data_IF_733835494907
#
_entry.id   IF_733835494907
#
_cell.length_a   1.000
_cell.length_b   1.000
_cell.length_c   1.000
_cell.angle_alpha   90.00
_cell.angle_beta   90.00
_cell.angle_gamma   90.00
#
_symmetry.space_group_name_H-M   'P 1'
#
loop_
_entity.id
_entity.type
_entity.pdbx_description
1 polymer ?
#
# COMPACT_ATOMS: atom_id res chain seq x y z
N UNK A 1 29.79 -14.57 45.75
CA UNK A 1 28.58 -13.68 45.71
C UNK A 1 28.03 -13.33 44.45
N UNK A 2 28.99 -13.05 43.81
CA UNK A 2 28.77 -12.03 42.18
C UNK A 2 27.89 -12.78 40.89
N UNK A 3 27.85 -14.23 41.10
CA UNK A 3 27.52 -14.76 39.79
C UNK A 3 26.18 -15.05 39.67
N UNK A 4 25.41 -14.83 40.55
CA UNK A 4 23.88 -15.28 40.90
C UNK A 4 23.12 -14.15 40.67
N UNK A 5 23.76 -12.59 40.38
CA UNK A 5 22.65 -11.26 40.06
C UNK A 5 22.74 -10.86 38.49
N UNK A 6 23.89 -11.76 37.66
CA UNK A 6 24.16 -11.65 36.39
C UNK A 6 22.84 -12.06 35.86
N UNK A 7 22.08 -13.53 36.36
CA UNK A 7 21.38 -14.13 35.72
C UNK A 7 19.66 -13.62 35.80
N UNK A 8 19.92 -12.40 36.77
CA UNK A 8 18.19 -11.52 36.85
C UNK A 8 18.27 -10.64 36.22
N UNK A 9 19.30 -10.09 35.53
CA UNK A 9 19.24 -8.58 34.90
C UNK A 9 19.27 -9.20 33.06
N UNK A 10 19.82 -10.30 32.86
CA UNK A 10 19.36 -10.49 31.50
C UNK A 10 18.20 -11.35 31.02
N UNK A 11 16.96 -11.98 31.78
CA UNK A 11 15.62 -11.80 31.94
C UNK A 11 14.99 -11.06 31.45
N UNK A 12 15.30 -9.54 32.05
CA UNK A 12 14.61 -8.40 31.97
C UNK A 12 14.58 -7.63 31.16
N UNK A 13 15.49 -7.30 30.33
CA UNK A 13 15.98 -7.53 29.01
C UNK A 13 15.37 -7.95 27.63
N UNK A 14 15.58 -9.17 27.67
CA UNK A 14 14.42 -9.77 26.48
C UNK A 14 12.97 -9.76 26.90
N UNK A 15 12.53 -9.33 28.05
CA UNK A 15 11.11 -9.06 27.93
C UNK A 15 10.78 -7.84 27.23
N UNK A 16 11.28 -6.65 27.54
CA UNK A 16 11.06 -5.83 27.07
C UNK A 16 11.89 -5.70 25.12
N UNK A 17 11.99 -6.26 24.82
CA UNK A 17 12.57 -6.71 23.80
C UNK A 17 11.29 -7.46 22.59
N UNK A 18 10.31 -7.80 23.39
CA UNK A 18 9.36 -8.99 22.80
C UNK A 18 8.34 -8.44 22.97
N UNK A 19 8.24 -7.12 23.66
CA UNK A 19 6.80 -6.21 23.64
C UNK A 19 6.09 -5.67 23.17
N UNK A 20 7.01 -5.41 21.97
CA UNK A 20 6.92 -4.28 20.66
C UNK A 20 6.79 -5.31 19.46
N UNK A 21 5.52 -5.54 18.91
CA UNK A 21 5.22 -5.60 17.41
C UNK A 21 3.55 -6.81 17.65
N UNK A 22 2.53 -6.23 18.14
CA UNK A 22 1.10 -6.76 17.83
C UNK A 22 1.03 -5.94 16.67
N UNK A 23 1.15 -6.00 15.56
CA UNK A 23 0.56 -5.34 14.50
C UNK A 23 -0.66 -6.12 14.01
N UNK A 24 -1.67 -5.64 14.64
CA UNK A 24 -2.65 -5.83 14.08
C UNK A 24 -2.52 -6.75 12.62
N UNK A 25 -2.10 -7.40 11.98
CA UNK A 25 -2.84 -7.80 10.89
C UNK A 25 -3.88 -7.64 10.28
N UNK A 26 -4.67 -6.45 10.01
CA UNK A 26 -5.93 -6.38 9.87
C UNK A 26 -5.99 -7.53 8.88
N UNK A 27 -6.69 -8.87 8.80
CA UNK A 27 -6.87 -9.95 8.61
C UNK A 27 -7.07 -9.94 6.99
N UNK A 28 -5.74 -9.74 6.41
CA UNK A 28 -5.43 -9.64 5.57
C UNK A 28 -6.00 -11.09 4.10
N UNK A 29 -6.45 -12.26 4.58
CA UNK A 29 -6.62 -13.17 4.01
C UNK A 29 -7.86 -13.06 3.14
N UNK A 30 -8.96 -11.97 3.12
CA UNK A 30 -9.64 -11.85 2.45
C UNK A 30 -9.42 -10.41 0.93
N UNK A 31 -8.59 -9.87 1.14
CA UNK A 31 -8.32 -9.34 0.84
C UNK A 31 -8.00 -9.25 -0.75
N UNK A 32 -8.45 -8.67 -1.79
CA UNK A 32 -8.10 -8.92 -3.46
C UNK A 32 -6.69 -8.34 -3.75
N UNK A 33 -6.39 -6.88 -2.66
CA UNK A 33 -5.06 -6.41 -2.97
C UNK A 33 -5.06 -5.30 -1.98
N UNK A 34 -3.87 -4.88 -1.49
CA UNK A 34 -3.90 -3.67 -0.29
C UNK A 34 -2.40 -3.30 -0.26
N UNK A 35 -2.25 -1.76 -0.70
CA UNK A 35 -1.49 -1.14 -0.92
C UNK A 35 -1.60 0.26 0.21
N UNK A 36 -0.58 -0.37 0.93
CA UNK A 36 -0.65 0.44 2.59
C UNK A 36 0.35 1.74 2.07
N UNK A 37 1.30 1.79 0.70
CA UNK A 37 2.05 2.97 0.75
C UNK A 37 3.26 2.80 2.00
N UNK A 38 3.74 2.33 2.61
CA UNK A 38 4.57 2.01 3.73
C UNK A 38 5.94 1.46 3.76
N UNK A 39 5.79 0.41 2.23
CA UNK A 39 7.38 -0.51 2.45
C UNK A 39 7.73 -0.21 0.90
N UNK A 40 6.98 1.05 0.14
CA UNK A 40 7.08 1.01 -1.29
C UNK A 40 8.43 1.85 -1.57
N UNK A 41 9.37 1.97 -2.74
CA UNK A 41 10.36 3.13 -2.92
C UNK A 41 10.74 3.37 -4.59
N UNK A 42 10.98 3.66 -4.91
CA UNK A 42 10.68 4.53 -6.40
C UNK A 42 9.78 4.00 -7.22
N UNK A 43 9.83 3.51 -8.24
CA UNK A 43 8.71 3.02 -8.81
C UNK A 43 7.39 1.83 -8.58
N UNK A 44 7.95 1.39 -7.61
CA UNK A 44 7.50 0.19 -6.81
C UNK A 44 6.91 0.77 -5.78
N UNK A 45 5.13 0.06 -6.01
CA UNK A 45 4.38 0.06 -4.87
C UNK A 45 4.30 -1.45 -4.50
N UNK A 46 3.94 -1.85 -3.18
CA UNK A 46 4.03 -3.28 -2.36
C UNK A 46 2.87 -3.41 -2.08
N UNK A 47 2.35 -4.90 -2.64
CA UNK A 47 1.38 -5.13 -2.13
C UNK A 47 1.25 -6.04 -0.59
N UNK A 48 0.30 -5.40 0.57
CA UNK A 48 0.21 -5.79 1.74
C UNK A 48 -0.58 -7.09 1.55
N UNK A 49 -1.52 -7.09 0.80
CA UNK A 49 -2.00 -8.10 0.19
C UNK A 49 -1.17 -9.64 0.81
N UNK A 50 0.55 -9.98 0.12
CA UNK A 50 0.62 -11.14 0.34
C UNK A 50 0.30 -12.14 -0.87
N UNK A 51 -0.74 -11.28 -1.87
CA UNK A 51 -1.08 -12.24 -3.10
C UNK A 51 -0.11 -11.79 -4.27
N UNK A 52 0.36 -10.86 -4.17
CA UNK A 52 1.98 -10.62 -5.29
C UNK A 52 1.40 -9.27 -6.16
N UNK A 53 0.24 -8.64 -5.98
CA UNK A 53 -0.41 -7.41 -6.74
C UNK A 53 -0.07 -6.10 -6.10
N UNK A 54 1.94 -6.22 -6.69
CA UNK A 54 2.93 -5.16 -6.92
C UNK A 54 2.60 -3.98 -7.84
N UNK A 55 2.45 -2.82 -7.04
CA UNK A 55 1.95 -1.76 -8.11
C UNK A 55 3.07 -1.21 -9.01
N UNK A 56 3.28 -0.48 -10.15
CA UNK A 56 4.43 0.68 -10.26
C UNK A 56 3.82 1.56 -10.69
N UNK A 57 4.69 3.08 -10.58
CA UNK A 57 4.10 4.35 -10.76
C UNK A 57 3.99 4.66 -12.28
N UNK A 58 3.16 4.94 -12.95
CA UNK A 58 2.90 5.93 -14.37
C UNK A 58 2.39 7.31 -14.28
N UNK A 59 3.64 8.13 -14.90
CA UNK A 59 3.35 9.21 -15.19
C UNK A 59 3.86 9.77 -14.07
N UNK A 60 3.44 11.40 -13.89
CA UNK A 60 4.28 12.16 -12.17
C UNK A 60 4.01 11.56 -10.78
N UNK A 61 4.26 10.85 -10.14
CA UNK A 61 3.56 10.34 -8.91
C UNK A 61 4.87 10.30 -7.98
N UNK A 62 4.54 11.00 -7.40
CA UNK A 62 5.32 11.27 -5.90
C UNK A 62 5.43 10.42 -4.90
N UNK A 63 6.26 9.76 -3.82
CA UNK A 63 6.05 9.19 -2.46
C UNK A 63 5.84 10.68 -1.52
N UNK A 64 5.27 11.04 -0.98
CA UNK A 64 4.81 11.97 0.12
C UNK A 64 4.81 11.33 1.57
N UNK A 65 5.48 11.95 2.54
CA UNK A 65 5.17 11.53 4.08
C UNK A 65 4.29 12.00 4.88
N UNK A 66 3.17 13.10 4.27
CA UNK A 66 1.97 13.06 4.64
C UNK A 66 0.65 12.03 4.13
N UNK A 67 0.56 10.98 4.22
CA UNK A 67 -0.27 10.24 3.94
C UNK A 67 -1.49 10.08 5.66
N UNK A 68 -2.33 10.01 5.34
CA UNK A 68 -3.25 9.55 6.18
C UNK A 68 -2.57 8.49 7.24
N UNK A 69 -1.93 7.98 7.03
CA UNK A 69 -1.22 7.08 8.06
C UNK A 69 0.29 6.86 7.55
N UNK A 70 1.31 7.04 7.68
CA UNK A 70 2.48 7.40 7.08
C UNK A 70 2.51 7.66 5.87
N UNK A 71 3.40 6.91 5.20
CA UNK A 71 3.66 7.71 3.68
C UNK A 71 2.16 7.72 2.38
N UNK A 72 2.17 7.64 1.67
CA UNK A 72 1.23 8.43 0.54
C UNK A 72 1.94 8.36 -0.79
N UNK A 73 0.89 8.34 -1.34
CA UNK A 73 1.13 8.37 -3.29
C UNK A 73 0.10 10.26 -3.45
N UNK A 74 1.02 11.65 -4.10
CA UNK A 74 0.73 12.59 -4.40
C UNK A 74 0.66 12.46 -6.03
N UNK A 75 -0.32 12.94 -6.62
CA UNK A 75 -0.72 12.86 -7.80
C UNK A 75 -1.06 14.11 -8.48
N UNK A 76 0.32 14.72 -10.07
CA UNK A 76 0.01 15.52 -10.41
C UNK A 76 -1.47 16.50 -11.15
N UNK A 77 -2.41 15.34 -11.32
CA UNK A 77 -3.79 15.72 -12.07
C UNK A 77 -3.65 15.28 -13.62
N UNK A 78 -2.53 14.46 -13.85
CA UNK A 78 -2.42 14.75 -15.29
C UNK A 78 -2.82 13.17 -15.53
N UNK A 79 -2.06 12.42 -16.14
CA UNK A 79 -2.06 10.65 -16.80
C UNK A 79 -1.14 10.06 -16.04
N UNK A 80 -1.07 10.21 -14.79
CA UNK A 80 -0.36 9.69 -13.29
C UNK A 80 -1.41 8.99 -12.54
N UNK A 81 -1.03 7.71 -12.48
CA UNK A 81 -1.58 6.45 -11.82
C UNK A 81 -0.89 5.22 -11.54
N UNK A 82 -1.14 4.76 -10.45
CA UNK A 82 -0.07 3.09 -10.12
C UNK A 82 -1.07 2.16 -10.79
N UNK A 83 -0.43 1.44 -11.86
CA UNK A 83 -0.57 0.34 -12.57
C UNK A 83 -0.40 -0.73 -11.59
N UNK A 84 -1.73 -2.13 -11.74
CA UNK A 84 -1.23 -3.48 -11.00
C UNK A 84 -1.67 -4.14 -12.37
N UNK A 85 -0.84 -5.04 -12.49
CA UNK A 85 -0.87 -6.22 -13.51
C UNK A 85 -2.37 -6.92 -13.36
N UNK A 86 -2.98 -7.31 -14.63
CA UNK A 86 -4.32 -7.70 -14.32
C UNK A 86 -4.20 -9.14 -14.30
N UNK A 87 -4.99 -9.58 -13.40
CA UNK A 87 -5.43 -10.59 -12.83
C UNK A 87 -6.32 -11.43 -12.59
N UNK A 88 -6.96 -12.62 -12.49
CA UNK A 88 -8.04 -13.45 -11.98
C UNK A 88 -8.42 -12.74 -10.27
N UNK A 89 -7.50 -12.25 -9.66
CA UNK A 89 -8.22 -11.56 -8.22
C UNK A 89 -9.11 -10.68 -8.87
N UNK A 90 -8.75 -9.61 -9.81
CA UNK A 90 -9.55 -8.46 -10.02
C UNK A 90 -10.67 -8.70 -11.08
N UNK A 91 -10.92 -10.21 -11.43
CA UNK A 91 -12.49 -10.17 -12.25
C UNK A 91 -13.70 -10.01 -11.47
N UNK A 92 -13.65 -9.28 -10.88
CA UNK A 92 -15.38 -8.69 -9.48
C UNK A 92 -16.16 -9.27 -10.29
N UNK A 93 -16.25 -10.87 -10.43
CA UNK A 93 -17.94 -11.47 -11.03
C UNK A 93 -18.74 -11.89 -9.69
N UNK A 94 -18.43 -11.24 -8.47
CA UNK A 94 -19.66 -11.00 -7.70
C UNK A 94 -19.71 -9.94 -6.77
N UNK A 95 -20.09 -9.99 -5.38
CA UNK A 95 -19.75 -8.73 -4.91
C UNK A 95 -18.68 -8.62 -4.13
N UNK A 96 -18.36 -6.68 -4.45
CA UNK A 96 -16.98 -6.97 -4.07
C UNK A 96 -17.07 -5.27 -3.27
N UNK A 97 -16.09 -5.23 -2.54
CA UNK A 97 -15.63 -3.52 -1.55
C UNK A 97 -14.39 -2.90 -1.75
N UNK A 98 -14.52 -1.80 -2.36
CA UNK A 98 -12.88 -1.08 -2.35
C UNK A 98 -12.97 -0.30 -1.40
N UNK A 99 -12.34 0.38 -0.37
CA UNK A 99 -12.10 1.31 0.31
C UNK A 99 -10.69 1.85 0.09
N UNK A 100 -10.25 3.21 0.31
CA UNK A 100 -9.34 3.70 0.25
C UNK A 100 -9.36 5.16 1.14
N UNK A 101 -8.03 5.64 1.14
CA UNK A 101 -8.30 7.69 1.75
C UNK A 101 -7.72 8.38 0.38
N UNK A 102 -8.16 9.54 0.72
CA UNK A 102 -7.97 10.26 -0.80
C UNK A 102 -8.03 11.67 0.30
N UNK A 103 -7.37 12.62 -0.46
CA UNK A 103 -6.87 13.81 0.39
C UNK A 103 -6.75 14.72 -1.54
N UNK A 104 -8.45 15.40 -2.06
CA UNK A 104 -8.74 16.02 -3.09
C UNK A 104 -7.76 17.74 -2.91
N UNK A 105 -6.86 18.25 -3.74
CA UNK A 105 -6.85 19.98 -3.64
C UNK A 105 -7.44 20.90 -4.40
N UNK A 106 -7.91 20.24 -5.34
CA UNK A 106 -8.98 20.79 -6.48
C UNK A 106 -10.24 19.79 -6.66
N UNK A 107 -11.45 20.90 -6.51
CA UNK A 107 -12.34 19.89 -7.80
C UNK A 107 -12.08 19.85 -9.12
N UNK A 108 -11.33 18.68 -9.79
CA UNK A 108 -11.06 18.29 -10.88
C UNK A 108 -11.97 18.98 -11.90
N UNK A 109 -12.14 20.15 -12.66
CA UNK A 109 -12.83 20.21 -13.79
C UNK A 109 -12.55 18.80 -14.82
N UNK A 110 -13.99 18.13 -14.78
CA UNK A 110 -14.50 16.59 -15.40
C UNK A 110 -14.83 15.66 -14.30
N UNK A 111 -14.48 14.11 -15.32
CA UNK A 111 -14.40 12.67 -14.31
C UNK A 111 -13.40 12.58 -14.00
N UNK A 112 -13.38 12.55 -12.50
CA UNK A 112 -12.34 11.84 -12.21
C UNK A 112 -12.40 10.65 -12.08
N UNK A 113 -11.49 9.51 -12.34
CA UNK A 113 -11.09 8.12 -12.33
C UNK A 113 -10.33 7.99 -11.46
N UNK A 114 -10.89 7.59 -9.94
CA UNK A 114 -10.21 7.38 -9.06
C UNK A 114 -9.34 5.62 -8.65
N UNK A 115 -10.26 4.82 -9.02
CA UNK A 115 -9.88 3.44 -9.63
C UNK A 115 -10.97 2.93 -10.42
N UNK A 116 -10.18 2.58 -11.64
CA UNK A 116 -10.28 1.99 -12.68
C UNK A 116 -10.23 0.46 -13.32
N UNK A 117 -10.46 -0.44 -13.79
CA UNK A 117 -10.42 -2.07 -14.12
C UNK A 117 -10.77 -1.38 -15.57
N UNK A 118 -9.68 -1.56 -16.92
CA UNK A 118 -10.18 -1.26 -17.99
C UNK A 118 -9.38 -2.45 -18.93
N UNK A 119 -9.22 -2.58 -20.19
CA UNK A 119 -8.45 -3.46 -21.10
C UNK A 119 -7.32 -2.15 -21.29
N UNK A 120 -6.51 -2.18 -21.29
CA UNK A 120 -5.43 -1.35 -21.33
C UNK A 120 -4.78 -1.98 -23.23
N UNK A 121 -5.45 -1.38 -24.11
CA UNK A 121 -4.95 -1.77 -25.80
C UNK A 121 -3.72 -1.00 -25.53
N UNK A 122 -2.55 -1.61 -25.77
CA UNK A 122 -1.21 -1.20 -25.89
C UNK A 122 -1.01 -0.23 -27.06
N UNK A 123 -1.76 -0.72 -28.15
CA UNK A 123 -1.50 0.03 -29.33
C UNK A 123 -2.77 1.27 -29.39
N UNK A 124 -3.24 1.52 -28.08
CA UNK A 124 -4.07 3.03 -28.59
C UNK A 124 -3.29 3.85 -27.24
N UNK A 125 -1.91 4.36 -27.17
CA UNK A 125 -1.13 4.70 -26.73
C UNK A 125 -1.15 5.96 -27.51
N UNK A 126 -2.21 7.11 -27.28
CA UNK A 126 -2.21 8.33 -27.83
C UNK A 126 -0.87 8.83 -27.17
N UNK A 127 -0.01 10.21 -27.66
CA UNK A 127 1.05 10.48 -27.36
C UNK A 127 0.57 12.09 -26.49
#
# INVERSE_FOLDING_TARGET
>A
MVRRIVFLVGVFTAFFLLSGLNRTLAKVDGLAGAWLFESGKGNKVVDASKRGHDGKLVGKVKWTKNGKFGKGLEFDGSESYVEIPDSKDFEFAGDFSIAFWLKSEMPAPGSLGIVTKGYHDKSNTKP
#
